data_IF_167904592249
#
_entry.id   IF_167904592249
#
_cell.length_a   1.000
_cell.length_b   1.000
_cell.length_c   1.000
_cell.angle_alpha   90.00
_cell.angle_beta   90.00
_cell.angle_gamma   90.00
#
_symmetry.space_group_name_H-M   'P 1'
#
loop_
_entity.id
_entity.type
_entity.pdbx_description
1 polymer ?
#
# COMPACT_ATOMS: atom_id res chain seq x y z
N UNK A 1 -4.11 -11.33 1.01
CA UNK A 1 -4.13 -10.65 -0.13
C UNK A 1 -3.08 -11.29 -1.41
N UNK A 2 -3.33 -10.85 -2.69
CA UNK A 2 -2.49 -11.44 -3.53
C UNK A 2 -1.59 -9.91 -3.74
N UNK A 3 -0.43 -9.83 -4.50
CA UNK A 3 0.20 -8.83 -4.44
C UNK A 3 0.58 -7.94 -3.13
N UNK A 4 0.74 -9.08 -2.36
CA UNK A 4 1.42 -8.06 -0.87
C UNK A 4 0.28 -7.48 -0.37
N UNK A 5 -0.73 -7.07 -0.47
CA UNK A 5 -1.90 -7.02 0.33
C UNK A 5 -2.28 -7.43 1.39
N UNK A 6 -2.54 -7.15 2.82
CA UNK A 6 -3.07 -8.43 3.11
C UNK A 6 -3.44 -7.88 4.77
N UNK A 7 -4.51 -8.33 4.82
CA UNK A 7 -5.54 -8.33 6.23
C UNK A 7 -4.66 -8.04 7.41
N UNK A 8 -4.57 -7.16 8.59
CA UNK A 8 -3.88 -7.61 9.50
C UNK A 8 -4.62 -7.00 10.90
N UNK A 9 -4.37 -7.67 11.64
CA UNK A 9 -5.45 -7.23 12.93
C UNK A 9 -5.84 -5.59 13.15
N UNK A 10 -5.01 -4.60 13.04
CA UNK A 10 -4.78 -3.68 13.26
C UNK A 10 -4.92 -2.54 11.97
N UNK A 11 -5.26 -3.19 11.17
CA UNK A 11 -5.21 -2.41 9.69
C UNK A 11 -4.53 -3.72 8.06
N UNK A 12 -4.28 -2.72 6.73
CA UNK A 12 -3.50 -3.61 6.21
C UNK A 12 -2.43 -3.56 6.00
N UNK A 13 -1.98 -4.59 6.05
CA UNK A 13 -0.43 -5.15 5.58
C UNK A 13 0.10 -4.89 4.52
N UNK A 14 0.79 -3.34 3.80
CA UNK A 14 0.93 -3.49 2.25
C UNK A 14 3.13 -4.20 2.29
N UNK A 15 2.95 -5.15 1.59
CA UNK A 15 4.76 -5.61 1.09
C UNK A 15 4.54 -5.95 0.31
N UNK A 16 4.19 -5.38 -0.93
CA UNK A 16 4.42 -5.80 -2.70
C UNK A 16 5.71 -6.23 -3.14
N UNK A 17 5.20 -7.55 -3.88
CA UNK A 17 6.60 -8.28 -4.35
C UNK A 17 5.89 -7.85 -5.83
N UNK A 18 6.89 -7.34 -6.77
CA UNK A 18 6.36 -6.83 -7.75
C UNK A 18 7.36 -7.41 -9.02
N UNK A 19 7.59 -7.46 -10.35
CA UNK A 19 8.79 -7.47 -11.28
C UNK A 19 9.47 -6.27 -11.31
N UNK A 20 10.84 -6.22 -11.24
CA UNK A 20 11.70 -5.31 -11.22
C UNK A 20 11.36 -4.30 -12.31
N UNK A 21 10.97 -5.06 -13.55
CA UNK A 21 11.37 -4.14 -14.73
C UNK A 21 9.64 -3.22 -14.47
N UNK A 22 9.00 -3.30 -13.24
CA UNK A 22 7.75 -2.64 -13.69
C UNK A 22 8.28 -1.61 -13.09
N UNK A 23 7.53 -0.04 -13.10
CA UNK A 23 8.09 1.24 -12.99
C UNK A 23 6.80 1.19 -11.31
N UNK A 24 6.02 0.70 -11.43
CA UNK A 24 4.72 0.61 -10.40
C UNK A 24 3.28 -0.42 -10.78
N UNK A 25 2.34 -0.02 -9.74
CA UNK A 25 0.81 -0.75 -10.31
C UNK A 25 -0.14 0.18 -9.57
N UNK A 26 -1.40 0.55 -9.63
CA UNK A 26 -2.42 0.82 -9.08
C UNK A 26 -3.24 -0.61 -8.65
N UNK A 27 -3.77 -0.61 -7.24
CA UNK A 27 -4.78 -1.32 -7.02
C UNK A 27 -5.94 -1.09 -5.68
N UNK A 28 -6.67 -1.51 -5.69
CA UNK A 28 -8.05 -0.85 -5.06
C UNK A 28 -8.52 -2.13 -4.07
N UNK A 29 -8.28 -1.63 -3.10
CA UNK A 29 -9.42 -2.78 -1.73
C UNK A 29 -10.24 -2.02 -1.32
N UNK A 30 -10.90 -3.39 -0.98
CA UNK A 30 -11.76 -2.64 0.25
C UNK A 30 -11.49 -3.72 1.49
N UNK A 31 -11.62 -2.57 2.95
CA UNK A 31 -11.30 -3.38 4.10
C UNK A 31 -12.36 -2.54 4.97
N UNK A 32 -12.81 -3.28 5.91
CA UNK A 32 -13.90 -2.75 7.10
C UNK A 32 -14.86 -1.57 6.67
N UNK A 33 -15.51 -1.83 5.14
CA UNK A 33 -16.01 -0.98 4.44
C UNK A 33 -15.24 0.23 4.19
N UNK A 34 -13.94 0.52 4.20
CA UNK A 34 -13.12 1.04 3.82
C UNK A 34 -12.95 1.12 2.28
N UNK A 35 -12.42 1.97 1.25
CA UNK A 35 -11.44 1.71 0.05
C UNK A 35 -10.35 2.28 0.34
N UNK A 36 -9.23 1.75 0.18
CA UNK A 36 -7.62 1.90 -0.15
C UNK A 36 -7.59 1.70 -1.75
N UNK A 37 -7.09 3.30 -1.92
CA UNK A 37 -6.57 3.55 -3.89
C UNK A 37 -5.41 3.26 -3.57
N UNK A 38 -4.64 1.97 -3.97
CA UNK A 38 -3.01 1.99 -3.76
C UNK A 38 -2.61 2.10 -4.86
N UNK A 39 -1.61 3.06 -4.48
CA UNK A 39 -0.39 3.30 -5.49
C UNK A 39 0.60 3.54 -5.55
N UNK A 40 1.53 1.96 -5.81
CA UNK A 40 3.28 1.51 -5.89
C UNK A 40 3.58 2.36 -6.85
N UNK A 41 4.93 3.11 -6.79
CA UNK A 41 5.62 3.51 -7.07
C UNK A 41 7.18 2.42 -7.03
N UNK A 42 7.99 2.30 -7.87
CA UNK A 42 9.12 1.40 -8.51
C UNK A 42 10.12 2.06 -8.66
N UNK A 43 10.32 3.17 -8.47
CA UNK A 43 11.86 4.25 -9.35
C UNK A 43 12.91 3.54 -9.39
N UNK A 44 13.16 2.90 -8.57
CA UNK A 44 14.73 2.29 -8.55
C UNK A 44 14.72 0.59 -8.99
N UNK A 45 13.36 0.50 -9.73
CA UNK A 45 12.99 -0.74 -10.27
C UNK A 45 13.71 -2.27 -9.26
N UNK A 46 13.22 -2.41 -8.14
CA UNK A 46 13.45 -2.91 -7.37
C UNK A 46 12.13 -4.04 -7.16
N UNK A 47 12.31 -5.31 -6.87
CA UNK A 47 11.66 -6.37 -6.51
C UNK A 47 10.46 -6.58 -5.66
N UNK A 48 11.14 -6.18 -4.21
CA UNK A 48 10.29 -5.73 -2.94
C UNK A 48 11.24 -4.58 -1.92
N UNK A 49 10.58 -4.24 -1.32
CA UNK A 49 10.99 -3.06 -0.13
C UNK A 49 10.09 -2.44 -0.33
N UNK A 50 10.07 -1.59 1.24
CA UNK A 50 9.11 -0.40 1.04
C UNK A 50 9.86 0.89 2.01
N UNK A 51 10.26 1.43 0.71
CA UNK A 51 11.02 2.74 0.91
C UNK A 51 9.68 3.65 1.85
N UNK A 52 8.91 4.34 1.69
CA UNK A 52 7.81 4.60 1.96
C UNK A 52 6.48 4.20 1.80
N UNK A 53 5.78 5.01 2.98
CA UNK A 53 4.21 4.10 3.05
C UNK A 53 4.18 5.80 3.25
N UNK A 54 2.84 6.82 2.54
CA UNK A 54 2.05 7.52 2.72
C UNK A 54 0.67 6.96 2.86
N UNK A 55 -0.36 7.56 3.68
CA UNK A 55 -1.46 7.60 3.69
C UNK A 55 -2.38 8.97 3.77
N UNK A 56 -3.36 9.56 2.64
CA UNK A 56 -3.64 10.22 2.56
C UNK A 56 -2.80 11.81 2.66
N UNK A 57 -1.58 11.44 2.48
CA UNK A 57 -0.89 12.61 2.21
C UNK A 57 0.37 12.16 3.85
N UNK A 58 0.20 11.81 4.50
CA UNK A 58 0.38 11.49 5.58
C UNK A 58 1.67 10.31 5.85
N UNK A 59 3.09 10.63 6.46
CA UNK A 59 3.49 9.71 6.32
C UNK A 59 3.52 8.51 7.20
N UNK A 60 3.62 7.26 7.34
CA UNK A 60 3.16 6.07 7.96
C UNK A 60 4.52 5.18 8.21
N UNK A 61 5.09 5.15 9.25
CA UNK A 61 6.41 4.15 9.40
C UNK A 61 5.34 2.63 9.61
N UNK A 62 6.66 2.16 8.60
CA UNK A 62 6.30 0.07 8.58
C UNK A 62 5.40 0.29 7.21
N UNK A 63 4.56 -1.21 7.37
CA UNK A 63 3.96 -1.53 6.45
C UNK A 63 2.81 -1.86 6.53
N UNK A 64 2.20 -1.39 7.83
CA UNK A 64 0.57 -1.53 7.65
C UNK A 64 -0.14 0.37 7.45
N UNK A 65 -1.34 0.12 6.71
CA UNK A 65 -2.14 1.05 7.32
C UNK A 65 -3.32 1.26 8.16
N UNK A 66 -2.88 2.19 8.78
CA UNK A 66 -4.15 2.51 9.68
C UNK A 66 -5.71 2.33 9.49
N UNK A 67 -6.42 1.06 9.94
CA UNK A 67 -7.89 1.20 8.98
C UNK A 67 -8.76 2.30 9.79
N UNK A 68 -9.28 3.38 9.42
CA UNK A 68 -9.67 4.64 10.02
C UNK A 68 -11.11 3.83 10.46
N UNK A 69 -11.97 2.76 9.33
CA UNK A 69 -13.61 2.80 9.88
C UNK A 69 -14.16 3.32 9.65
N UNK A 70 -14.50 4.49 8.23
CA UNK A 70 -14.67 5.32 7.99
C UNK A 70 -15.90 5.28 7.06
N UNK A 71 -15.88 4.42 6.49
CA UNK A 71 -16.57 3.96 5.25
C UNK A 71 -15.88 5.08 4.05
N UNK A 72 -14.83 5.88 3.84
CA UNK A 72 -14.47 6.72 2.76
C UNK A 72 -13.22 5.60 2.00
N UNK A 73 -12.60 6.81 0.85
CA UNK A 73 -11.43 6.08 0.42
C UNK A 73 -10.20 6.80 0.79
N UNK A 74 -9.37 6.31 1.41
CA UNK A 74 -8.22 6.85 1.39
C UNK A 74 -7.14 6.09 0.30
N UNK A 75 -6.10 7.69 0.11
CA UNK A 75 -5.10 7.41 -0.93
C UNK A 75 -3.97 7.02 -0.11
N UNK A 76 -3.01 5.74 -0.55
CA UNK A 76 -2.31 4.89 -0.45
C UNK A 76 -0.97 5.28 -0.98
N UNK A 77 -0.24 5.95 -0.81
CA UNK A 77 0.85 5.94 -2.20
C UNK A 77 2.47 4.65 -1.19
N UNK A 78 2.75 4.28 -2.20
CA UNK A 78 4.00 3.23 -1.31
C UNK A 78 5.09 3.37 -2.36
N UNK A 79 6.06 3.62 -1.56
CA UNK A 79 7.53 4.00 -3.03
C UNK A 79 7.93 2.74 -2.39
N UNK A 80 8.87 2.19 -3.19
CA UNK A 80 9.68 0.85 -3.34
C UNK A 80 11.03 1.67 -3.45
N UNK A 81 12.15 0.76 -2.46
CA UNK A 81 13.53 1.48 -2.89
C UNK A 81 14.39 0.45 -2.07
#
# INVERSE_FOLDING_TARGET
>A
GRLGVKPEFDGLRVDPSIPAAWDGFKATRQFRGDTYEITIKNPDHVNKGVKSLTVDGQAIEGCIVPVAGDGKTHQVEVVLG
#
